data_IF_072769244869
#
_entry.id   IF_072769244869
#
_cell.length_a   1.000
_cell.length_b   1.000
_cell.length_c   1.000
_cell.angle_alpha   90.00
_cell.angle_beta   90.00
_cell.angle_gamma   90.00
#
_symmetry.space_group_name_H-M   'P 1'
#
loop_
_entity.id
_entity.type
_entity.pdbx_description
1 polymer ?
#
# COMPACT_ATOMS: atom_id res chain seq x y z
N UNK A 1 -17.91 20.81 0.23
CA UNK A 1 -16.75 19.98 1.37
C UNK A 1 -15.53 20.87 0.76
N UNK A 2 -14.63 21.14 1.93
CA UNK A 2 -13.55 22.15 1.54
C UNK A 2 -12.73 21.58 1.13
N UNK A 3 -12.17 21.90 0.11
CA UNK A 3 -10.65 22.02 -0.98
C UNK A 3 -9.94 21.35 -0.04
N UNK A 4 -9.69 22.20 1.02
CA UNK A 4 -8.00 22.19 1.81
C UNK A 4 -8.17 21.16 2.34
N UNK A 5 -9.09 20.76 3.38
CA UNK A 5 -9.30 19.94 4.03
C UNK A 5 -9.35 18.42 3.69
N UNK A 6 -10.03 18.02 2.24
CA UNK A 6 -9.76 17.16 0.93
C UNK A 6 -8.07 17.15 1.06
N UNK A 7 -7.29 18.01 0.39
CA UNK A 7 -6.02 17.96 0.04
C UNK A 7 -4.89 17.53 0.98
N UNK A 8 -5.18 18.03 2.55
CA UNK A 8 -4.15 18.01 3.42
C UNK A 8 -5.04 16.61 3.79
N UNK A 9 -6.18 15.77 4.10
CA UNK A 9 -5.96 14.57 4.48
C UNK A 9 -5.84 13.25 3.50
N UNK A 10 -5.52 14.34 2.03
CA UNK A 10 -4.90 13.23 0.73
C UNK A 10 -3.42 12.87 1.32
N UNK A 11 -2.76 14.09 1.71
CA UNK A 11 -1.41 14.10 1.82
C UNK A 11 -1.16 12.85 3.16
N UNK A 12 -1.70 13.00 4.41
CA UNK A 12 -2.05 11.96 5.15
C UNK A 12 -2.05 10.65 5.15
N UNK A 13 -3.38 10.58 3.95
CA UNK A 13 -3.35 9.55 3.65
C UNK A 13 -1.73 8.44 2.89
N UNK A 14 -1.41 9.51 1.88
CA UNK A 14 -0.31 9.22 1.11
C UNK A 14 1.36 8.75 2.20
N UNK A 15 1.38 9.99 2.94
CA UNK A 15 1.97 9.91 3.67
C UNK A 15 2.15 8.29 5.10
N UNK A 16 0.71 7.89 5.43
CA UNK A 16 0.76 6.90 5.82
C UNK A 16 1.15 5.50 4.68
N UNK A 17 0.98 5.76 3.44
CA UNK A 17 1.18 4.56 2.81
C UNK A 17 2.79 4.58 2.72
N UNK A 18 3.54 5.59 2.44
CA UNK A 18 4.92 5.89 2.44
C UNK A 18 5.59 5.15 3.68
N UNK A 19 5.04 5.39 4.90
CA UNK A 19 5.21 5.44 6.42
C UNK A 19 5.12 3.34 6.37
N UNK A 20 4.33 3.01 5.52
CA UNK A 20 4.04 1.16 5.35
C UNK A 20 5.06 0.80 4.57
N UNK A 21 5.30 1.45 3.89
CA UNK A 21 6.39 0.61 2.83
C UNK A 21 7.48 0.66 3.45
N UNK A 22 8.00 1.74 4.23
CA UNK A 22 9.42 2.23 4.81
C UNK A 22 9.51 1.37 5.82
N UNK A 23 8.78 1.30 6.84
CA UNK A 23 8.27 0.34 8.00
C UNK A 23 8.81 -1.66 7.11
N UNK A 24 7.96 -1.79 6.23
CA UNK A 24 8.45 -2.80 5.78
C UNK A 24 9.80 -3.08 4.94
N UNK A 25 10.39 -2.53 4.63
CA UNK A 25 11.76 -2.37 4.39
C UNK A 25 12.71 -2.42 5.79
N UNK A 26 12.38 -2.17 6.48
CA UNK A 26 13.28 -1.93 7.76
C UNK A 26 12.98 -3.07 8.89
N UNK A 27 12.05 -3.63 8.49
CA UNK A 27 11.61 -5.08 9.04
C UNK A 27 11.97 -6.25 8.27
N UNK A 28 12.85 -6.50 6.87
CA UNK A 28 12.54 -7.01 6.16
C UNK A 28 14.19 -8.17 6.96
N UNK A 29 15.06 -8.04 7.31
CA UNK A 29 16.11 -8.62 7.77
C UNK A 29 15.65 -9.66 9.28
N UNK A 30 14.56 -8.79 9.84
CA UNK A 30 14.01 -9.63 11.57
C UNK A 30 13.83 -10.67 11.18
N UNK A 31 12.29 -10.17 9.81
CA UNK A 31 11.13 -10.82 9.42
C UNK A 31 12.41 -12.16 8.62
N UNK A 32 13.11 -12.41 7.97
CA UNK A 32 13.57 -13.20 7.30
C UNK A 32 14.50 -14.05 8.27
N UNK A 33 14.76 -13.74 9.56
CA UNK A 33 15.31 -14.54 10.55
C UNK A 33 14.61 -14.68 11.49
N UNK A 34 13.17 -14.38 11.56
CA UNK A 34 11.98 -15.14 12.25
C UNK A 34 11.18 -16.38 12.04
N UNK A 35 11.60 -16.47 10.41
CA UNK A 35 10.59 -17.11 9.45
C UNK A 35 11.42 -17.75 8.97
N UNK A 36 12.80 -17.80 9.45
CA UNK A 36 13.80 -18.83 8.25
C UNK A 36 13.94 -18.86 7.02
N UNK A 37 13.24 -17.77 6.51
CA UNK A 37 13.49 -17.67 4.94
C UNK A 37 15.04 -16.97 4.82
N UNK A 38 15.24 -17.60 3.17
CA UNK A 38 16.57 -17.45 2.68
C UNK A 38 16.45 -15.95 2.35
N UNK A 39 17.57 -15.13 2.35
CA UNK A 39 17.44 -13.58 1.37
C UNK A 39 16.95 -13.77 0.03
N UNK A 40 16.31 -14.26 -1.09
CA UNK A 40 15.78 -14.62 -1.91
C UNK A 40 14.26 -14.32 -1.92
N UNK A 41 13.97 -14.98 -1.08
CA UNK A 41 12.39 -15.38 -0.50
C UNK A 41 12.01 -14.20 0.21
N UNK A 42 13.02 -13.28 0.98
CA UNK A 42 12.51 -12.56 1.86
C UNK A 42 12.63 -11.49 0.43
N UNK A 43 13.38 -11.02 -0.30
CA UNK A 43 12.86 -10.22 -1.61
C UNK A 43 11.71 -10.07 -2.06
N UNK A 44 11.60 -11.72 -2.89
CA UNK A 44 10.36 -11.70 -3.21
C UNK A 44 9.15 -11.39 -2.47
N UNK A 45 8.78 -11.38 -1.27
CA UNK A 45 8.26 -10.89 -0.18
C UNK A 45 8.33 -9.71 -0.24
N UNK A 46 8.82 -9.25 -0.29
CA UNK A 46 8.91 -7.70 -0.31
C UNK A 46 8.70 -6.99 -1.97
N UNK A 47 8.76 -7.65 -2.59
CA UNK A 47 8.24 -7.15 -4.22
C UNK A 47 7.27 -7.11 -4.40
N UNK A 48 6.69 -8.14 -3.75
CA UNK A 48 5.25 -9.03 -3.88
C UNK A 48 4.53 -7.27 -3.67
N UNK A 49 4.68 -6.38 -2.80
CA UNK A 49 4.40 -5.34 -2.71
C UNK A 49 4.35 -3.92 -3.66
N UNK A 50 5.26 -4.33 -4.52
CA UNK A 50 5.08 -3.82 -6.09
C UNK A 50 3.97 -3.87 -7.18
N UNK A 51 4.28 -5.94 -6.70
CA UNK A 51 3.20 -6.13 -7.87
C UNK A 51 1.81 -5.72 -7.51
N UNK A 52 1.41 -6.19 -6.37
CA UNK A 52 0.03 -5.75 -5.41
C UNK A 52 -0.22 -4.10 -6.16
N UNK A 53 0.49 -3.09 -5.80
CA UNK A 53 0.40 -2.14 -6.43
C UNK A 53 0.04 -1.76 -7.45
N UNK A 54 0.71 -1.99 -8.81
CA UNK A 54 0.50 -2.78 -9.76
C UNK A 54 -0.76 -3.02 -10.31
N UNK A 55 -0.91 -3.94 -9.34
CA UNK A 55 -2.14 -4.91 -10.19
C UNK A 55 -3.37 -4.09 -9.66
N UNK A 56 -3.00 -3.42 -8.38
CA UNK A 56 -4.26 -2.57 -7.93
C UNK A 56 -4.66 -1.81 -8.83
N UNK A 57 -3.58 -0.74 -9.32
CA UNK A 57 -3.65 0.61 -10.47
C UNK A 57 -3.79 0.20 -11.49
N UNK A 58 -3.92 -1.09 -12.28
CA UNK A 58 -4.20 -1.42 -13.76
C UNK A 58 -5.99 -2.29 -13.45
N UNK A 59 -5.94 -2.58 -12.36
CA UNK A 59 -7.62 -3.06 -12.74
C UNK A 59 -8.75 -1.96 -11.87
N UNK A 60 -8.20 -1.16 -11.14
CA UNK A 60 -9.19 -0.38 -10.31
C UNK A 60 -9.17 0.94 -11.08
N UNK A 61 -7.81 1.48 -11.12
CA UNK A 61 -7.80 2.54 -11.87
C UNK A 61 -8.73 2.77 -13.00
N UNK A 62 -9.07 2.01 -13.80
CA UNK A 62 -10.28 2.16 -15.06
C UNK A 62 -11.77 2.43 -14.45
N UNK A 63 -12.12 1.75 -13.28
CA UNK A 63 -13.14 1.64 -12.30
C UNK A 63 -13.55 3.00 -11.19
N UNK A 64 -12.20 3.50 -11.08
CA UNK A 64 -12.52 4.78 -10.36
C UNK A 64 -13.51 5.71 -10.24
N UNK A 65 -14.21 5.86 -11.51
CA UNK A 65 -14.93 6.92 -11.74
C UNK A 65 -16.61 5.90 -11.82
N UNK A 66 -16.40 4.66 -12.10
CA UNK A 66 -17.59 3.70 -11.46
C UNK A 66 -18.04 3.65 -10.00
N UNK A 67 -16.84 3.12 -9.23
CA UNK A 67 -16.70 2.69 -7.90
C UNK A 67 -16.80 3.81 -7.34
N UNK A 68 -16.74 4.99 -7.45
CA UNK A 68 -16.32 6.40 -6.84
C UNK A 68 -15.17 5.98 -5.72
N UNK A 69 -14.38 7.42 -5.71
CA UNK A 69 -13.53 7.47 -5.01
C UNK A 69 -13.34 6.96 -3.23
N UNK A 70 -14.28 7.58 -2.50
CA UNK A 70 -14.70 6.65 -1.34
C UNK A 70 -14.50 5.51 -1.11
N UNK A 71 -15.25 4.88 -2.22
CA UNK A 71 -15.25 2.76 -1.69
C UNK A 71 -13.40 2.77 -1.91
N UNK A 72 -13.07 3.18 -2.82
CA UNK A 72 -11.70 2.90 -3.36
C UNK A 72 -10.50 3.49 -1.98
N UNK A 73 -10.90 3.95 -1.59
CA UNK A 73 -10.25 4.52 -0.35
C UNK A 73 -10.44 3.66 0.90
N UNK A 74 -11.83 2.99 0.91
CA UNK A 74 -11.90 2.41 1.69
C UNK A 74 -11.55 0.60 1.43
N UNK A 75 -12.08 0.45 0.41
CA UNK A 75 -11.03 -0.87 0.30
C UNK A 75 -9.10 -0.93 0.07
N UNK A 76 -9.02 0.07 0.00
CA UNK A 76 -7.09 0.62 0.60
C UNK A 76 -7.04 0.52 1.88
N UNK A 77 -8.33 1.12 2.55
CA UNK A 77 -8.02 0.33 4.02
C UNK A 77 -7.87 -0.62 4.70
N UNK A 78 -8.87 -1.61 3.97
CA UNK A 78 -9.24 -3.13 4.22
C UNK A 78 -7.83 -3.86 3.80
N UNK A 79 -7.61 -3.69 2.64
CA UNK A 79 -6.24 -4.33 2.23
C UNK A 79 -4.74 -3.91 3.05
N UNK A 80 -5.22 -2.18 3.34
CA UNK A 80 -3.89 -2.42 4.78
C UNK A 80 -3.97 -3.12 6.17
N UNK A 81 -5.40 -3.15 6.30
CA UNK A 81 -5.51 -3.50 7.53
C UNK A 81 -5.13 -5.43 7.26
N UNK A 82 -5.79 -5.94 6.21
CA UNK A 82 -5.69 -7.32 6.26
C UNK A 82 -4.46 -7.98 6.00
N UNK A 83 -3.33 -6.93 5.16
CA UNK A 83 -1.83 -7.34 5.02
C UNK A 83 -1.12 -7.14 6.50
N UNK A 84 -1.27 -6.04 7.02
CA UNK A 84 -0.37 -5.56 8.34
C UNK A 84 -1.44 -6.79 9.34
N UNK A 85 -2.45 -7.08 9.77
CA UNK A 85 -2.76 -8.45 10.35
C UNK A 85 -2.35 -9.31 9.92
N UNK A 86 -2.20 -9.73 8.68
CA UNK A 86 -1.47 -11.12 7.69
C UNK A 86 -0.35 -11.50 8.47
N UNK A 87 0.29 -10.29 8.43
CA UNK A 87 2.36 -10.21 8.86
C UNK A 87 2.17 -9.93 10.33
N UNK A 88 1.41 -9.77 10.94
CA UNK A 88 1.84 -9.74 12.60
C UNK A 88 1.01 -11.07 12.64
N UNK A 89 -0.48 -11.42 12.82
CA UNK A 89 -0.49 -12.72 12.98
C UNK A 89 0.11 -14.07 12.14
N UNK A 90 1.36 -14.33 11.60
CA UNK A 90 1.35 -15.07 10.26
C UNK A 90 2.74 -15.87 11.25
N UNK A 91 2.17 -17.66 11.04
CA UNK A 91 2.27 -18.34 12.08
C UNK A 91 3.99 -18.56 11.77
N UNK A 92 4.74 -18.63 12.65
CA UNK A 92 6.07 -18.99 12.38
C UNK A 92 6.63 -20.48 12.84
N UNK A 93 7.94 -20.74 11.97
CA UNK A 93 8.52 -22.42 12.08
C UNK A 93 8.56 -22.51 13.36
N UNK A 94 8.42 -23.54 14.05
CA UNK A 94 8.22 -24.81 13.43
C UNK A 94 6.65 -25.59 13.56
N UNK A 95 5.79 -24.22 14.07
CA UNK A 95 4.41 -24.45 13.83
C UNK A 95 3.81 -24.69 12.46
N UNK A 96 4.39 -24.01 11.86
CA UNK A 96 3.92 -24.17 10.36
C UNK A 96 4.96 -24.68 9.20
N UNK A 97 5.05 -25.28 7.85
CA UNK A 97 5.95 -25.16 7.36
C UNK A 97 6.22 -23.58 7.06
N UNK A 98 7.64 -24.10 7.12
CA UNK A 98 8.56 -22.68 6.00
C UNK A 98 8.01 -21.52 4.96
N UNK A 99 7.24 -22.80 3.95
CA UNK A 99 6.98 -22.48 2.76
C UNK A 99 5.29 -21.87 3.53
N UNK A 100 4.49 -22.12 4.24
CA UNK A 100 3.21 -21.67 5.01
C UNK A 100 3.33 -20.39 4.98
N UNK A 101 4.31 -20.28 5.91
CA UNK A 101 4.96 -18.82 6.34
C UNK A 101 5.12 -17.71 5.39
N UNK A 102 5.91 -18.28 4.33
CA UNK A 102 6.36 -17.70 2.98
C UNK A 102 4.66 -16.95 2.46
N UNK A 103 4.00 -17.78 1.84
CA UNK A 103 2.77 -17.78 1.29
C UNK A 103 2.04 -16.46 1.62
N UNK A 104 1.98 -16.90 3.19
CA UNK A 104 1.23 -15.82 3.68
C UNK A 104 1.76 -14.87 4.08
N UNK A 105 2.72 -14.36 4.72
CA UNK A 105 3.74 -13.44 4.43
C UNK A 105 3.76 -12.36 2.96
N UNK A 106 3.82 -13.66 1.93
CA UNK A 106 3.91 -12.65 0.50
C UNK A 106 2.19 -12.27 0.04
N UNK A 107 1.33 -12.92 0.70
CA UNK A 107 -0.21 -12.49 0.60
C UNK A 107 -0.16 -11.41 1.33
N UNK A 108 0.10 -10.80 2.10
CA UNK A 108 0.12 -9.98 2.80
C UNK A 108 0.56 -8.58 2.66
N UNK A 109 1.83 -9.23 1.97
CA UNK A 109 2.49 -8.11 1.52
C UNK A 109 1.88 -7.46 -0.02
N UNK A 110 1.74 -8.36 -0.50
CA UNK A 110 0.68 -8.03 -1.78
C UNK A 110 -0.88 -7.25 -1.62
N UNK A 111 -0.99 -7.21 -0.25
CA UNK A 111 -2.64 -6.90 -0.01
C UNK A 111 -2.25 -5.12 0.48
N UNK A 112 -0.83 -5.23 1.14
CA UNK A 112 -0.49 -4.12 1.75
C UNK A 112 -0.29 -2.96 0.58
N UNK A 113 1.02 -3.60 -0.49
CA UNK A 113 0.86 -2.50 -1.77
C UNK A 113 -0.12 -2.09 -2.24
N UNK A 114 -1.15 -3.53 -2.88
CA UNK A 114 -2.93 -2.96 -3.37
C UNK A 114 -3.10 -1.87 -2.93
N UNK A 115 -3.13 -1.61 -1.25
CA UNK A 115 -3.62 -0.68 -0.44
C UNK A 115 -2.96 0.39 -0.57
N UNK A 116 -1.70 0.52 -1.07
CA UNK A 116 -0.78 1.63 -1.74
C UNK A 116 -1.09 2.34 -2.95
N UNK A 117 -1.75 1.18 -3.81
CA UNK A 117 -1.89 1.59 -5.39
C UNK A 117 -3.35 2.01 -5.26
N UNK A 118 -4.53 1.76 -4.41
CA UNK A 118 -5.74 2.06 -4.22
C UNK A 118 -5.69 3.60 -3.92
N UNK A 119 -5.07 3.57 -2.72
CA UNK A 119 -4.62 5.11 -1.93
C UNK A 119 -4.47 5.95 -3.39
N UNK A 120 -3.19 6.07 -4.29
CA UNK A 120 -3.03 6.40 -5.12
C UNK A 120 -4.05 6.97 -6.26
N UNK A 121 -4.77 5.79 -6.66
CA UNK A 121 -5.66 5.76 -7.59
C UNK A 121 -6.69 6.82 -7.16
N UNK A 122 -7.00 7.15 -5.85
CA UNK A 122 -8.12 8.10 -5.47
C UNK A 122 -7.79 9.21 -5.26
N UNK A 123 -6.63 9.51 -4.35
CA UNK A 123 -6.04 10.64 -4.53
C UNK A 123 -5.48 11.57 -5.73
N UNK A 124 -5.21 11.06 -6.14
CA UNK A 124 -4.21 12.18 -7.38
C UNK A 124 -5.24 12.25 -8.52
N UNK A 125 -6.30 11.73 -8.66
CA UNK A 125 -7.47 12.55 -9.48
C UNK A 125 -8.22 13.56 -8.69
N UNK A 126 -8.56 13.38 -7.11
CA UNK A 126 -8.80 14.01 -6.38
C UNK A 126 -8.06 15.41 -6.34
N UNK A 127 -6.92 15.14 -6.03
CA UNK A 127 -6.44 16.76 -6.01
C UNK A 127 -5.86 17.59 -7.49
N UNK A 128 -6.13 16.63 -8.34
CA UNK A 128 -5.92 17.45 -9.74
C UNK A 128 -7.35 18.07 -10.14
N UNK A 129 -8.50 17.76 -9.66
CA UNK A 129 -9.77 17.70 -9.49
C UNK A 129 -10.03 19.16 -8.75
N UNK A 130 -9.49 18.82 -7.61
CA UNK A 130 -9.80 20.49 -6.46
C UNK A 130 -9.02 21.55 -6.77
N UNK A 131 -7.67 21.49 -7.74
CA UNK A 131 -6.97 22.61 -8.58
C UNK A 131 -6.95 22.78 -9.76
N UNK A 132 -7.69 22.81 -10.76
CA UNK A 132 -7.83 22.55 -11.76
C UNK A 132 -6.98 23.65 -12.64
N UNK A 133 -6.79 24.28 -12.04
CA UNK A 133 -5.98 25.44 -12.72
C UNK A 133 -4.14 25.21 -12.28
N UNK A 134 -4.19 24.49 -11.13
CA UNK A 134 -2.52 24.41 -10.89
C UNK A 134 -2.47 22.73 -10.48
N UNK A 135 -2.98 22.15 -11.47
CA UNK A 135 -3.01 20.72 -11.04
C UNK A 135 -1.53 19.90 -10.86
N UNK A 136 -0.26 20.69 -11.42
CA UNK A 136 0.76 19.68 -11.28
C UNK A 136 1.63 20.78 -10.07
N UNK A 137 1.12 21.60 -9.55
CA UNK A 137 1.72 22.24 -8.21
C UNK A 137 1.37 21.65 -7.11
N UNK A 138 0.10 21.32 -7.13
CA UNK A 138 -0.35 20.44 -6.14
C UNK A 138 0.02 18.90 -5.91
N UNK A 139 -0.12 18.18 -7.13
CA UNK A 139 0.51 16.93 -7.28
C UNK A 139 1.78 16.87 -6.74
N UNK A 140 2.83 17.46 -7.75
CA UNK A 140 3.90 17.97 -6.53
C UNK A 140 4.24 18.15 -5.32
N UNK A 141 3.21 18.87 -4.75
CA UNK A 141 3.27 18.91 -3.23
C UNK A 141 2.82 17.81 -2.61
N UNK A 142 1.06 17.56 -2.88
CA UNK A 142 1.12 15.69 -2.57
C UNK A 142 2.20 14.77 -2.70
N UNK A 143 2.98 14.89 -3.56
CA UNK A 143 4.32 13.67 -3.87
C UNK A 143 5.78 14.07 -3.02
N UNK A 144 5.66 14.98 -2.62
CA UNK A 144 6.91 15.80 -1.77
C UNK A 144 7.17 14.83 -0.59
N UNK A 145 6.33 14.22 -0.48
CA UNK A 145 5.72 13.37 0.98
C UNK A 145 6.60 11.65 0.77
N UNK A 146 6.54 11.13 -0.55
CA UNK A 146 7.47 10.21 -1.13
C UNK A 146 8.51 10.08 -0.84
N UNK A 147 8.93 8.91 0.12
CA UNK A 147 10.97 8.85 0.06
C UNK A 147 11.45 8.37 -1.18
#
# INVERSE_FOLDING_TARGET
>A
MNPRRLFVASCIALITSAFSFMIRQDIADPLAADFSLTKQAIGEVMGAAFLGMAVAMLVVAPLCDFLGMGRVIMLAWLCHLAGILGTIFAPKPPAVSADTSYWILWCSTFLVGSGNGLVEIAINPLAATLYPRNKTHYLNILHAWWP
#
